data_IF_421192296894
#
_entry.id   IF_421192296894
#
_cell.length_a   1.000
_cell.length_b   1.000
_cell.length_c   1.000
_cell.angle_alpha   90.00
_cell.angle_beta   90.00
_cell.angle_gamma   90.00
#
_symmetry.space_group_name_H-M   'P 1'
#
loop_
_entity.id
_entity.type
_entity.pdbx_description
1 polymer ?
#
# COMPACT_ATOMS: atom_id res chain seq x y z
N UNK A 1 -26.19 -25.25 4.41
CA UNK A 1 -25.02 -24.94 3.47
C UNK A 1 -23.35 -25.48 4.19
N UNK A 2 -22.55 -26.48 3.57
CA UNK A 2 -21.58 -26.99 4.33
C UNK A 2 -20.38 -26.00 3.99
N UNK A 3 -19.91 -25.30 5.00
CA UNK A 3 -18.69 -24.11 4.71
C UNK A 3 -17.62 -25.13 3.90
N UNK A 4 -17.18 -24.49 2.69
CA UNK A 4 -15.67 -25.49 2.11
C UNK A 4 -15.24 -25.86 3.48
N UNK A 5 -13.55 -27.05 3.19
CA UNK A 5 -13.28 -26.85 4.71
C UNK A 5 -12.18 -25.99 3.95
N UNK A 6 -11.57 -25.17 5.04
CA UNK A 6 -10.71 -24.41 5.39
C UNK A 6 -9.40 -24.94 4.15
N UNK A 7 -9.16 -24.17 3.11
CA UNK A 7 -7.54 -24.73 2.27
C UNK A 7 -6.50 -24.48 3.44
N UNK A 8 -5.78 -25.66 3.61
CA UNK A 8 -4.53 -25.49 4.52
C UNK A 8 -3.35 -25.85 3.71
N UNK A 9 -2.18 -25.04 4.25
CA UNK A 9 -1.02 -24.69 3.40
C UNK A 9 -0.23 -26.24 3.47
N UNK A 10 -0.19 -27.09 4.63
CA UNK A 10 0.41 -28.08 4.06
C UNK A 10 -0.10 -29.34 3.53
N UNK A 11 -1.54 -29.29 3.25
CA UNK A 11 -2.31 -30.63 2.47
C UNK A 11 -2.25 -30.11 0.62
N UNK A 12 -2.80 -28.71 0.83
CA UNK A 12 -3.22 -28.18 -0.38
C UNK A 12 -2.55 -27.27 -1.18
N UNK A 13 -1.77 -26.27 -0.43
CA UNK A 13 -0.96 -25.41 -1.00
C UNK A 13 0.78 -26.43 -1.28
N UNK A 14 1.69 -26.42 -0.41
CA UNK A 14 2.50 -26.78 -0.37
C UNK A 14 3.10 -27.90 -1.50
N UNK A 15 2.19 -29.67 -1.62
CA UNK A 15 2.64 -29.43 -2.38
C UNK A 15 2.87 -29.87 -4.17
N UNK A 16 1.69 -28.27 -4.14
CA UNK A 16 2.27 -27.56 -5.83
C UNK A 16 3.06 -27.25 -5.74
N UNK A 17 3.87 -26.31 -4.27
CA UNK A 17 5.08 -25.64 -4.23
C UNK A 17 6.13 -26.78 -4.45
N UNK A 18 6.13 -27.87 -3.77
CA UNK A 18 6.86 -28.67 -4.02
C UNK A 18 7.39 -29.17 -5.27
N UNK A 19 5.98 -29.63 -6.23
CA UNK A 19 6.34 -29.73 -7.28
C UNK A 19 6.86 -28.61 -8.31
N UNK A 20 6.91 -27.62 -8.15
CA UNK A 20 6.92 -26.66 -8.91
C UNK A 20 7.96 -25.73 -8.94
N UNK A 21 8.25 -25.58 -7.67
CA UNK A 21 9.00 -24.56 -6.99
C UNK A 21 10.19 -24.94 -6.42
N UNK A 22 10.30 -26.05 -5.69
CA UNK A 22 11.19 -26.64 -4.38
C UNK A 22 12.73 -26.81 -4.82
N UNK A 23 12.73 -27.43 -6.70
CA UNK A 23 13.93 -27.55 -7.07
C UNK A 23 14.93 -26.52 -6.98
N UNK A 24 14.45 -25.34 -6.80
CA UNK A 24 15.38 -23.42 -7.12
C UNK A 24 15.18 -23.05 -5.81
N UNK A 25 14.24 -23.62 -5.04
CA UNK A 25 14.11 -21.99 -3.86
C UNK A 25 13.65 -23.04 -2.56
N UNK A 26 14.49 -24.50 -2.69
CA UNK A 26 14.31 -25.03 -0.80
C UNK A 26 15.65 -25.86 -1.00
N UNK A 27 15.73 -27.04 -0.17
CA UNK A 27 16.33 -27.77 0.59
C UNK A 27 17.87 -27.35 -0.07
N UNK A 28 18.23 -25.70 0.19
CA UNK A 28 19.48 -25.28 0.36
C UNK A 28 19.68 -24.39 -0.74
N UNK A 29 18.83 -24.67 -1.78
CA UNK A 29 18.85 -24.07 -3.23
C UNK A 29 18.25 -22.31 -3.04
N UNK A 30 18.43 -21.62 -3.14
CA UNK A 30 18.27 -20.14 -3.29
C UNK A 30 18.18 -19.48 -4.46
N UNK A 31 17.87 -19.91 -5.53
CA UNK A 31 17.72 -19.02 -6.96
C UNK A 31 17.30 -17.72 -6.45
N UNK A 32 17.85 -16.51 -6.81
CA UNK A 32 17.42 -15.21 -6.27
C UNK A 32 17.32 -14.68 -5.07
N UNK A 33 17.92 -15.41 -4.54
CA UNK A 33 18.22 -15.23 -2.69
C UNK A 33 16.49 -15.24 -2.09
N UNK A 34 15.81 -16.23 -3.19
CA UNK A 34 14.24 -16.62 -2.70
C UNK A 34 14.50 -18.59 -1.92
N UNK A 35 14.13 -18.93 -0.50
CA UNK A 35 13.58 -19.68 0.14
C UNK A 35 12.54 -19.86 0.37
N UNK A 36 11.89 -20.90 -0.17
CA UNK A 36 10.50 -20.95 0.24
C UNK A 36 10.08 -22.31 1.05
N UNK A 37 10.85 -23.15 1.51
CA UNK A 37 10.74 -24.29 2.59
C UNK A 37 11.10 -23.74 3.56
N UNK A 38 11.41 -22.52 4.21
CA UNK A 38 11.34 -21.82 5.89
C UNK A 38 10.64 -21.77 6.14
N UNK A 39 9.02 -21.53 5.27
CA UNK A 39 7.95 -21.04 5.90
C UNK A 39 7.07 -22.13 5.86
N UNK A 40 6.93 -22.84 7.10
CA UNK A 40 6.55 -24.25 7.64
C UNK A 40 4.80 -24.15 7.56
N UNK A 41 4.55 -23.27 7.86
CA UNK A 41 2.72 -22.67 7.91
C UNK A 41 2.66 -21.46 7.50
N UNK A 42 1.30 -21.20 8.04
CA UNK A 42 0.28 -19.78 6.92
C UNK A 42 0.90 -18.81 8.53
N UNK A 43 1.52 -18.75 9.45
CA UNK A 43 2.15 -17.95 10.18
C UNK A 43 3.24 -17.46 10.23
N UNK A 44 4.33 -18.49 9.80
CA UNK A 44 5.74 -18.45 9.09
C UNK A 44 5.77 -17.19 7.60
N UNK A 45 4.48 -17.48 6.88
CA UNK A 45 4.09 -16.78 5.57
C UNK A 45 3.69 -15.55 5.84
N UNK A 46 2.65 -15.36 6.45
CA UNK A 46 2.63 -14.06 7.54
C UNK A 46 3.99 -13.03 7.64
N UNK A 47 4.63 -13.69 8.50
CA UNK A 47 5.77 -13.05 9.12
C UNK A 47 6.79 -12.33 8.02
N UNK A 48 6.96 -13.34 7.35
CA UNK A 48 7.53 -13.13 5.69
C UNK A 48 6.85 -12.60 4.57
N UNK A 49 5.95 -11.78 4.83
CA UNK A 49 4.81 -11.35 4.09
C UNK A 49 5.72 -10.72 2.45
N UNK A 50 6.83 -10.14 2.84
CA UNK A 50 7.07 -9.32 1.42
C UNK A 50 7.70 -10.51 0.48
N UNK A 51 8.23 -11.82 0.76
CA UNK A 51 8.76 -12.53 0.31
C UNK A 51 7.56 -13.28 -0.30
N UNK A 52 6.61 -13.66 0.26
CA UNK A 52 5.12 -14.28 -0.44
C UNK A 52 4.20 -13.64 -1.36
N UNK A 53 4.37 -11.84 -0.85
CA UNK A 53 3.69 -11.17 -1.92
C UNK A 53 4.29 -10.99 -3.66
N UNK A 54 6.02 -11.01 -3.53
CA UNK A 54 6.97 -11.44 -4.22
C UNK A 54 6.86 -12.30 -5.23
N UNK A 55 6.31 -13.71 -4.46
CA UNK A 55 6.30 -14.84 -4.72
C UNK A 55 4.67 -15.08 -5.45
N UNK A 56 4.09 -14.83 -5.37
CA UNK A 56 2.61 -14.90 -5.77
C UNK A 56 2.57 -13.69 -6.73
N UNK A 57 2.91 -12.69 -6.89
CA UNK A 57 3.05 -11.41 -8.27
C UNK A 57 3.77 -12.63 -9.02
N UNK A 58 4.78 -13.10 -9.19
CA UNK A 58 5.61 -13.60 -9.86
C UNK A 58 4.97 -15.30 -10.73
N UNK A 59 4.50 -15.85 -9.53
CA UNK A 59 3.17 -17.31 -10.11
C UNK A 59 1.95 -16.14 -10.90
N UNK A 60 1.26 -14.99 -10.70
CA UNK A 60 0.55 -14.89 -10.87
C UNK A 60 1.15 -14.07 -12.70
N UNK A 61 1.85 -13.41 -12.67
CA UNK A 61 2.61 -13.10 -14.10
C UNK A 61 2.99 -14.05 -14.71
N UNK A 62 2.86 -15.22 -14.67
CA UNK A 62 3.51 -16.61 -15.43
C UNK A 62 5.33 -16.28 -15.24
N UNK A 63 6.02 -15.25 -14.64
CA UNK A 63 7.78 -15.03 -14.82
C UNK A 63 7.99 -16.64 -13.46
N UNK A 64 7.31 -17.15 -12.76
CA UNK A 64 7.53 -18.11 -12.39
C UNK A 64 6.56 -19.48 -12.40
N UNK A 65 7.58 -20.92 -12.70
CA UNK A 65 8.54 -21.17 -12.94
C UNK A 65 8.77 -20.59 -14.23
N UNK A 66 10.37 -20.28 -14.56
CA UNK A 66 10.59 -20.14 -15.85
C UNK A 66 9.94 -20.30 -16.93
N UNK A 67 9.79 -19.91 -17.85
CA UNK A 67 9.24 -20.08 -19.07
C UNK A 67 10.21 -22.03 -19.68
N UNK A 68 11.70 -21.81 -19.54
CA UNK A 68 12.48 -22.87 -20.36
C UNK A 68 12.18 -24.09 -19.11
N UNK A 69 11.86 -24.06 -18.03
CA UNK A 69 11.50 -25.28 -16.84
C UNK A 69 10.72 -26.02 -17.69
N UNK A 70 10.96 -27.55 -17.96
CA UNK A 70 9.83 -28.53 -18.24
C UNK A 70 8.74 -28.62 -17.86
N UNK A 71 8.87 -28.56 -16.28
CA UNK A 71 7.08 -29.28 -15.75
C UNK A 71 6.85 -28.04 -15.24
N UNK A 72 5.90 -27.51 -16.22
CA UNK A 72 4.87 -25.69 -15.57
C UNK A 72 3.78 -26.38 -14.69
N UNK A 73 3.39 -25.54 -14.02
CA UNK A 73 1.63 -25.66 -13.06
C UNK A 73 0.83 -25.57 -14.16
N UNK A 74 -0.29 -26.01 -14.06
CA UNK A 74 -1.53 -25.63 -15.01
C UNK A 74 -2.24 -24.35 -14.46
N UNK A 75 -3.09 -24.08 -15.52
CA UNK A 75 -3.55 -22.55 -15.30
C UNK A 75 -4.51 -22.88 -13.81
N UNK A 76 -5.07 -23.59 -13.68
CA UNK A 76 -5.81 -24.19 -12.30
C UNK A 76 -4.79 -23.72 -10.92
N UNK A 77 -4.05 -24.75 -11.53
CA UNK A 77 -2.95 -24.76 -10.29
C UNK A 77 -2.38 -24.28 -9.60
N UNK A 78 -1.85 -22.55 -10.75
CA UNK A 78 -1.78 -20.74 -10.48
C UNK A 78 -2.68 -20.11 -10.19
N UNK A 79 -3.95 -20.77 -10.13
CA UNK A 79 -5.02 -19.70 -10.02
C UNK A 79 -5.29 -19.94 -8.66
N UNK A 80 -5.29 -21.30 -8.01
CA UNK A 80 -5.27 -21.86 -7.01
C UNK A 80 -4.21 -21.41 -5.74
N UNK A 81 -3.04 -21.87 -6.36
CA UNK A 81 -2.09 -21.28 -5.11
C UNK A 81 -2.01 -19.61 -4.58
N UNK A 82 -2.14 -18.15 -5.94
CA UNK A 82 -2.36 -17.00 -6.03
C UNK A 82 -3.59 -16.62 -5.25
N UNK A 83 -5.00 -17.41 -5.37
CA UNK A 83 -6.18 -17.34 -4.33
C UNK A 83 -5.57 -17.68 -3.20
N UNK A 84 -4.89 -18.61 -3.26
CA UNK A 84 -4.80 -19.11 -1.43
C UNK A 84 -3.82 -18.06 -0.73
N UNK A 85 -2.53 -17.63 -1.27
CA UNK A 85 -1.76 -16.70 -0.98
C UNK A 85 -2.19 -15.27 -0.54
N UNK A 86 -3.51 -14.91 -1.39
CA UNK A 86 -4.00 -13.65 -1.32
C UNK A 86 -4.93 -13.61 -0.35
N UNK A 87 -6.03 -14.91 -0.11
CA UNK A 87 -6.62 -14.76 1.09
C UNK A 87 -5.82 -15.01 2.30
N UNK A 88 -4.73 -15.37 2.06
CA UNK A 88 -3.70 -15.81 3.84
C UNK A 88 -3.27 -14.47 3.71
N UNK A 89 -2.45 -13.83 2.90
CA UNK A 89 -1.71 -12.52 3.07
C UNK A 89 -2.59 -11.23 3.50
N UNK A 90 -3.88 -11.52 2.75
CA UNK A 90 -4.79 -9.88 2.87
C UNK A 90 -6.57 -10.34 3.23
N UNK A 91 -6.65 -11.25 4.12
CA UNK A 91 -7.57 -11.81 4.78
C UNK A 91 -8.70 -10.22 5.03
N UNK A 92 -9.89 -10.71 4.46
CA UNK A 92 -11.01 -9.19 4.54
C UNK A 92 -11.92 -10.08 5.47
N UNK A 93 -12.21 -9.45 6.83
CA UNK A 93 -13.12 -10.05 7.73
C UNK A 93 -14.37 -9.35 7.39
N UNK A 94 -15.26 -9.42 6.72
CA UNK A 94 -16.09 -8.43 6.48
C UNK A 94 -17.67 -8.27 7.65
N UNK A 95 -17.06 -9.35 9.06
CA UNK A 95 -17.53 -8.70 10.22
C UNK A 95 -16.91 -7.77 10.97
N UNK A 96 -15.61 -7.28 10.70
CA UNK A 96 -14.52 -6.77 11.40
C UNK A 96 -13.75 -6.11 10.28
N UNK A 97 -14.05 -5.18 9.26
CA UNK A 97 -13.29 -4.53 8.22
C UNK A 97 -12.26 -3.81 8.71
N UNK A 98 -10.66 -4.23 8.42
CA UNK A 98 -9.60 -3.37 9.10
C UNK A 98 -9.60 -2.47 7.85
N UNK A 99 -9.87 -0.82 8.17
CA UNK A 99 -9.77 -0.27 7.20
C UNK A 99 -8.22 0.32 7.10
N UNK A 100 -7.15 -0.73 7.80
CA UNK A 100 -5.82 -0.08 7.48
C UNK A 100 -5.56 1.02 8.62
N UNK A 101 -4.17 1.25 8.62
CA UNK A 101 -3.54 2.61 9.43
C UNK A 101 -3.74 3.90 8.90
N UNK A 102 -4.72 4.58 9.80
CA UNK A 102 -5.21 6.08 9.47
C UNK A 102 -4.24 6.89 9.79
N UNK A 103 -3.56 7.62 8.81
CA UNK A 103 -2.48 8.53 9.27
C UNK A 103 -2.69 9.96 9.57
N UNK A 104 -2.73 10.79 10.37
CA UNK A 104 -3.02 12.32 10.70
C UNK A 104 -2.32 12.72 9.27
N UNK A 105 -2.41 13.17 8.68
CA UNK A 105 -1.54 14.36 7.75
C UNK A 105 -2.28 15.36 7.39
N UNK A 106 -1.11 16.72 7.16
CA UNK A 106 -1.57 17.84 6.75
C UNK A 106 -1.72 17.85 5.30
N UNK A 107 -2.54 19.11 4.56
CA UNK A 107 -2.75 18.62 3.06
C UNK A 107 -1.47 19.40 2.88
N UNK A 108 -1.29 19.38 1.75
CA UNK A 108 -0.25 19.28 0.29
C UNK A 108 -0.10 20.68 0.01
N UNK A 109 0.65 21.28 -0.84
CA UNK A 109 0.60 22.78 -1.22
C UNK A 109 -0.78 23.01 -2.18
N UNK A 110 -1.20 22.06 -2.82
CA UNK A 110 -2.22 22.31 -4.00
C UNK A 110 -3.56 22.17 -3.11
N UNK A 111 -3.75 21.58 -2.24
CA UNK A 111 -4.84 20.84 -1.60
C UNK A 111 -4.88 22.19 -0.17
N UNK A 112 -4.05 22.65 0.09
CA UNK A 112 -4.18 23.68 1.57
C UNK A 112 -4.63 25.10 -0.14
N UNK A 113 -4.20 25.93 -1.73
CA UNK A 113 -4.63 26.68 -2.12
C UNK A 113 -6.09 26.20 -2.75
N UNK A 114 -6.34 25.13 -2.74
CA UNK A 114 -8.29 25.30 -3.24
C UNK A 114 -8.72 25.07 -1.83
N UNK A 115 -8.95 24.00 -0.70
CA UNK A 115 -9.46 24.38 0.78
C UNK A 115 -9.21 25.70 0.88
N UNK A 116 -8.67 26.95 1.22
CA UNK A 116 -8.51 28.37 1.50
C UNK A 116 -9.47 28.44 0.20
N UNK A 117 -9.32 28.75 -1.05
CA UNK A 117 -10.16 29.35 -1.88
C UNK A 117 -11.61 28.81 -1.87
N UNK A 118 -12.08 27.98 -1.72
CA UNK A 118 -13.22 26.68 -1.66
C UNK A 118 -14.07 27.54 -0.38
N UNK A 119 -13.81 27.50 0.23
CA UNK A 119 -14.15 27.90 1.94
C UNK A 119 -14.05 29.18 2.11
N UNK A 120 -13.10 30.09 1.76
CA UNK A 120 -12.86 31.37 2.29
C UNK A 120 -13.27 32.61 1.23
N UNK A 121 -13.42 31.99 -0.63
CA UNK A 121 -13.42 32.51 -1.46
C UNK A 121 -12.40 33.67 -1.70
N UNK A 122 -11.19 33.36 -1.43
CA UNK A 122 -10.19 33.99 -1.92
C UNK A 122 -9.42 33.44 -2.73
N UNK A 123 -8.94 34.46 -3.45
CA UNK A 123 -8.27 33.94 -4.42
C UNK A 123 -6.68 34.09 -4.86
N UNK A 124 -5.84 34.22 -3.83
CA UNK A 124 -4.63 34.54 -3.31
C UNK A 124 -4.21 32.53 -3.10
N UNK A 125 -2.69 32.60 -3.37
CA UNK A 125 -2.31 30.80 -3.68
C UNK A 125 -1.40 31.26 -2.17
N UNK A 126 -1.80 31.49 -1.00
CA UNK A 126 -0.35 30.97 0.01
C UNK A 126 0.46 29.86 0.18
N UNK A 127 0.04 29.03 -0.14
CA UNK A 127 0.74 27.37 -0.15
C UNK A 127 2.32 27.45 -1.18
N UNK A 128 2.14 28.63 -2.22
CA UNK A 128 3.30 29.01 -3.43
C UNK A 128 4.43 29.08 -2.17
N UNK A 129 4.20 29.82 -1.13
CA UNK A 129 5.57 30.11 -0.42
C UNK A 129 5.91 29.11 0.47
N UNK A 130 4.99 27.88 0.80
CA UNK A 130 5.34 26.89 1.93
C UNK A 130 6.48 26.12 0.95
N UNK A 131 7.76 25.27 2.08
CA UNK A 131 8.54 24.23 1.48
C UNK A 131 7.91 23.42 0.44
N UNK A 132 8.93 22.87 -0.10
CA UNK A 132 7.91 21.65 -1.20
C UNK A 132 7.73 20.61 -0.54
N UNK A 133 6.28 19.64 -1.06
CA UNK A 133 6.07 18.78 -0.68
C UNK A 133 7.02 17.66 -0.51
N UNK A 134 7.74 16.54 0.39
CA UNK A 134 7.88 15.23 -0.03
C UNK A 134 7.07 14.49 -0.46
N UNK A 135 7.69 13.68 -1.41
CA UNK A 135 6.80 13.00 -2.22
C UNK A 135 7.39 11.25 -1.38
N UNK A 136 6.25 10.60 -1.03
CA UNK A 136 6.36 9.03 -1.51
C UNK A 136 5.74 8.44 -2.57
N UNK A 137 6.38 7.36 -3.26
CA UNK A 137 6.14 6.53 -4.11
C UNK A 137 5.64 7.04 -5.53
N UNK A 138 6.27 8.17 -5.18
CA UNK A 138 6.09 9.21 -6.40
C UNK A 138 4.82 10.26 -6.77
N UNK A 139 3.98 10.23 -5.32
CA UNK A 139 2.67 11.11 -4.91
C UNK A 139 3.32 11.74 -3.88
N UNK A 140 2.49 13.12 -3.92
CA UNK A 140 2.96 14.25 -2.65
C UNK A 140 1.84 14.35 -1.40
N UNK A 141 0.52 13.53 -1.64
CA UNK A 141 -0.63 13.16 -0.66
C UNK A 141 -0.39 12.19 0.02
N UNK A 142 1.26 11.38 0.44
CA UNK A 142 0.83 10.39 1.17
C UNK A 142 1.19 11.11 2.62
N UNK A 143 0.21 10.20 4.02
CA UNK A 143 0.15 10.81 5.02
C UNK A 143 1.57 10.73 5.91
N UNK A 144 2.67 9.54 5.22
CA UNK A 144 3.76 9.31 5.99
C UNK A 144 4.97 9.69 5.62
N UNK A 145 4.62 10.91 4.89
CA UNK A 145 6.07 11.75 4.07
C UNK A 145 5.47 13.53 4.41
N UNK A 146 4.15 13.62 4.25
CA UNK A 146 3.67 14.76 4.65
C UNK A 146 3.50 15.40 6.30
N UNK A 147 4.86 15.63 6.65
CA UNK A 147 5.78 15.96 7.84
C UNK A 147 5.06 17.31 8.33
N UNK A 148 4.96 18.05 9.63
CA UNK A 148 4.88 18.95 9.88
C UNK A 148 6.26 20.21 10.58
N UNK A 149 6.99 20.47 9.72
CA UNK A 149 8.35 20.80 10.46
C UNK A 149 8.11 22.33 11.14
N UNK A 150 8.87 23.01 12.04
CA UNK A 150 8.80 23.89 12.42
C UNK A 150 8.49 25.72 11.42
N UNK A 151 9.62 25.24 10.63
CA UNK A 151 9.39 26.39 9.47
C UNK A 151 7.67 26.52 8.22
N UNK A 152 7.45 25.08 8.75
CA UNK A 152 6.24 24.66 7.60
C UNK A 152 5.19 25.63 8.56
N UNK A 153 5.17 25.54 9.86
CA UNK A 153 4.00 26.34 11.13
C UNK A 153 4.14 27.54 11.18
N UNK A 154 5.33 28.30 10.67
CA UNK A 154 5.31 29.69 11.00
C UNK A 154 5.03 30.27 9.71
N UNK A 155 4.82 29.51 8.43
CA UNK A 155 4.15 29.67 6.76
C UNK A 155 2.92 29.43 7.32
N UNK A 156 2.51 28.16 8.30
CA UNK A 156 0.62 28.45 7.72
C UNK A 156 0.70 29.75 8.75
N UNK A 157 0.95 29.77 9.89
CA UNK A 157 0.61 31.22 10.51
C UNK A 157 0.65 32.64 10.02
N UNK A 158 1.81 32.97 8.72
CA UNK A 158 1.87 33.92 7.89
C UNK A 158 0.62 33.94 7.13
N UNK A 159 0.20 32.67 6.64
CA UNK A 159 -0.38 32.66 5.65
C UNK A 159 -2.37 32.18 6.13
N UNK A 160 -2.11 32.08 7.05
CA UNK A 160 -3.50 32.19 8.07
C UNK A 160 -3.76 34.11 7.86
N UNK A 161 -2.90 34.72 8.32
CA UNK A 161 -2.63 36.21 8.65
C UNK A 161 -3.73 36.50 7.27
N UNK A 162 -2.65 36.28 6.17
CA UNK A 162 -2.91 36.89 4.85
C UNK A 162 -4.24 36.80 3.85
N UNK A 163 -4.56 35.30 4.42
CA UNK A 163 -5.89 34.43 4.03
C UNK A 163 -7.38 35.40 4.85
N UNK A 164 -6.94 35.71 5.97
CA UNK A 164 -7.88 36.23 7.09
C UNK A 164 -7.90 37.85 6.56
N UNK A 165 -6.94 38.51 6.53
CA UNK A 165 -7.29 39.87 5.59
C UNK A 165 -7.97 39.99 4.21
N UNK A 166 -7.63 39.13 3.57
CA UNK A 166 -8.71 38.97 2.52
C UNK A 166 -10.12 38.67 2.51
N UNK A 167 -10.05 37.59 3.28
CA UNK A 167 -11.13 36.71 3.39
C UNK A 167 -12.40 38.02 3.92
N UNK A 168 -11.65 38.96 5.25
CA UNK A 168 -12.54 39.80 5.81
C UNK A 168 -13.06 40.76 5.76
N UNK A 169 -13.74 41.97 5.10
CA UNK A 169 -13.17 42.88 4.46
C UNK A 169 -13.43 44.07 5.91
N UNK A 170 -12.58 45.11 6.00
CA UNK A 170 -12.12 46.08 6.96
C UNK A 170 -13.04 46.47 6.99
N UNK A 171 -14.35 46.97 6.30
CA UNK A 171 -15.41 47.99 6.21
C UNK A 171 -16.91 47.26 6.20
N UNK A 172 -17.78 47.79 7.02
CA UNK A 172 -19.01 46.94 6.64
C UNK A 172 -19.47 47.16 4.90
N UNK A 173 -20.10 46.40 4.64
CA UNK A 173 -20.89 46.27 3.12
C UNK A 173 -21.91 48.05 3.47
N UNK A 174 -21.59 48.07 2.16
CA UNK A 174 -22.53 49.48 2.46
C UNK A 174 -24.08 49.65 2.34
N UNK A 175 -24.43 50.18 2.86
CA UNK A 175 -25.86 50.64 2.83
C UNK A 175 -26.83 50.15 1.98
#
# INVERSE_FOLDING_TARGET
GQQPAALSYAKDVRPVLEKYCWDCHADGEKKGDVVLDADADESAILKNRKLWTGAMFHIEQWTMPPHDKKTQPTKEEREFVVRWLDNTLNPVDPNNPDPGRVTIRRLNRVEYNNTVRDLLGVNSRPADEFPEDDTGYGFDNIGDVLALPPILMERYLIAADRVLTEAVPAAPPPP
#
